data_IF_465686179925
#
_entry.id   IF_465686179925
#
_cell.length_a   1.000
_cell.length_b   1.000
_cell.length_c   1.000
_cell.angle_alpha   90.00
_cell.angle_beta   90.00
_cell.angle_gamma   90.00
#
_symmetry.space_group_name_H-M   'P 1'
#
loop_
_entity.id
_entity.type
_entity.pdbx_description
1 polymer ?
#
# COMPACT_ATOMS: atom_id res chain seq x y z
N UNK A 1 8.74 5.64 -2.09
CA UNK A 1 10.45 5.80 -1.31
C UNK A 1 11.78 5.68 -2.35
N UNK A 2 11.66 5.96 -3.45
CA UNK A 2 12.83 6.26 -3.91
C UNK A 2 13.13 7.60 -4.48
N UNK A 3 13.98 8.10 -5.33
CA UNK A 3 15.04 9.55 -5.70
C UNK A 3 13.83 9.46 -6.26
N UNK A 4 13.54 11.21 -6.39
CA UNK A 4 12.47 11.71 -7.10
C UNK A 4 12.82 11.96 -8.97
N UNK A 5 14.28 12.20 -9.13
CA UNK A 5 14.72 12.30 -9.77
C UNK A 5 15.23 11.25 -10.98
N UNK A 6 14.77 9.94 -10.45
CA UNK A 6 14.91 8.93 -11.23
C UNK A 6 13.13 8.11 -11.16
N UNK A 7 12.64 8.78 -10.73
CA UNK A 7 11.17 7.96 -10.68
C UNK A 7 10.24 9.37 -11.47
N UNK A 8 10.41 10.50 -10.82
CA UNK A 8 9.34 11.57 -11.72
C UNK A 8 10.33 12.49 -11.66
N UNK A 9 10.95 12.89 -12.62
CA UNK A 9 12.13 13.99 -12.47
C UNK A 9 11.22 15.15 -13.02
N UNK A 10 11.44 16.61 -11.65
CA UNK A 10 10.80 17.01 -11.62
C UNK A 10 10.75 18.52 -13.07
N UNK A 11 12.55 18.11 -13.28
CA UNK A 11 13.09 19.33 -14.00
C UNK A 11 13.37 20.52 -13.44
N UNK A 12 13.12 21.58 -14.27
CA UNK A 12 13.68 22.81 -13.40
C UNK A 12 12.36 23.34 -12.60
N UNK A 13 12.10 22.80 -11.40
CA UNK A 13 10.99 23.10 -10.63
C UNK A 13 10.56 24.96 -10.42
N UNK A 14 12.26 25.86 -10.22
CA UNK A 14 12.05 27.21 -10.53
C UNK A 14 10.86 27.50 -11.60
N UNK A 15 12.20 27.44 -12.74
CA UNK A 15 11.21 27.70 -13.84
C UNK A 15 9.25 27.52 -13.82
N UNK A 16 8.87 26.20 -13.28
CA UNK A 16 7.55 25.75 -13.24
C UNK A 16 6.93 26.44 -12.70
N UNK A 17 7.61 27.12 -11.48
CA UNK A 17 6.90 27.90 -10.36
C UNK A 17 6.48 29.34 -10.67
N UNK A 18 8.00 30.23 -11.22
CA UNK A 18 7.99 31.14 -11.70
C UNK A 18 6.75 31.52 -12.83
N UNK A 19 6.91 30.56 -13.94
CA UNK A 19 6.03 30.10 -14.95
C UNK A 19 4.43 30.03 -15.06
N UNK A 20 4.22 29.86 -13.62
CA UNK A 20 2.74 29.41 -12.85
C UNK A 20 2.22 31.26 -12.25
N UNK A 21 3.74 31.91 -12.37
CA UNK A 21 3.31 33.34 -11.58
C UNK A 21 3.40 33.92 -10.42
N UNK A 22 4.06 32.29 -10.06
CA UNK A 22 4.22 32.55 -7.96
C UNK A 22 5.92 32.77 -8.00
N UNK A 23 6.43 33.66 -7.10
CA UNK A 23 7.09 33.74 -6.33
C UNK A 23 8.09 32.73 -5.95
N UNK A 24 9.05 32.13 -5.91
CA UNK A 24 10.28 31.13 -5.69
C UNK A 24 11.46 31.42 -4.74
N UNK A 25 11.71 30.78 -3.70
CA UNK A 25 12.28 31.28 -2.94
C UNK A 25 12.96 29.71 -2.29
N UNK A 26 14.34 29.55 -2.02
CA UNK A 26 14.75 28.13 -1.65
C UNK A 26 15.66 28.87 -0.04
N UNK A 27 15.90 27.66 1.08
CA UNK A 27 16.05 27.98 1.96
C UNK A 27 16.86 26.41 2.44
N UNK A 28 18.00 26.56 3.58
CA UNK A 28 18.19 25.03 3.76
C UNK A 28 17.13 24.64 4.84
N UNK A 29 16.13 23.72 4.67
CA UNK A 29 15.48 23.12 5.73
C UNK A 29 15.59 22.41 6.99
N UNK A 30 17.00 22.67 7.15
CA UNK A 30 17.76 21.94 8.51
C UNK A 30 18.64 23.16 9.12
N UNK A 31 18.29 24.53 8.41
CA UNK A 31 19.05 25.69 9.49
C UNK A 31 18.10 26.29 9.48
N UNK A 32 17.49 27.12 11.03
CA UNK A 32 16.80 27.60 11.48
C UNK A 32 16.69 28.87 11.30
N UNK A 33 18.02 29.82 11.32
CA UNK A 33 17.90 30.95 10.90
C UNK A 33 18.25 31.53 9.18
N UNK A 34 17.85 30.22 8.52
CA UNK A 34 17.69 30.44 6.91
C UNK A 34 15.99 30.27 6.31
N UNK A 35 15.51 29.31 7.35
CA UNK A 35 14.53 29.04 7.44
C UNK A 35 13.76 30.34 7.71
N UNK A 36 14.20 31.01 8.82
CA UNK A 36 13.38 32.33 9.15
C UNK A 36 13.46 33.31 7.86
N UNK A 37 14.85 33.85 8.12
CA UNK A 37 14.98 34.72 6.82
C UNK A 37 13.73 34.33 5.58
N UNK A 38 13.87 33.25 4.99
CA UNK A 38 12.99 32.87 3.90
C UNK A 38 11.60 33.20 3.95
N UNK A 39 11.11 33.08 5.06
CA UNK A 39 10.02 33.47 5.62
C UNK A 39 9.65 34.85 5.89
N UNK A 40 10.64 35.10 6.95
CA UNK A 40 10.11 36.63 6.62
C UNK A 40 10.68 37.75 4.67
N UNK A 41 10.86 37.14 4.29
CA UNK A 41 11.13 37.48 2.89
C UNK A 41 10.09 37.55 2.20
N UNK A 42 9.06 36.30 2.79
CA UNK A 42 7.87 35.43 2.09
C UNK A 42 6.37 36.03 2.46
N UNK A 43 7.03 37.06 3.61
CA UNK A 43 5.73 37.59 4.63
C UNK A 43 5.56 39.07 3.55
N UNK A 44 6.90 39.47 3.07
CA UNK A 44 6.27 40.78 2.68
C UNK A 44 5.95 40.77 0.89
N UNK A 45 5.51 39.79 0.58
CA UNK A 45 4.91 39.90 -0.42
C UNK A 45 3.54 39.81 -0.70
N UNK A 46 2.67 40.32 -1.16
CA UNK A 46 1.00 40.37 -0.85
C UNK A 46 0.70 40.40 -2.38
N UNK A 47 0.84 40.27 -3.10
CA UNK A 47 0.68 40.37 -4.80
C UNK A 47 0.41 39.10 -5.17
N UNK A 48 1.24 38.32 -5.14
CA UNK A 48 1.91 36.81 -5.85
C UNK A 48 1.74 35.84 -4.51
N UNK A 49 1.40 34.54 -5.23
CA UNK A 49 1.88 33.43 -4.39
C UNK A 49 3.28 33.41 -4.39
N UNK A 50 3.23 32.60 -2.77
CA UNK A 50 5.14 32.18 -2.39
C UNK A 50 5.66 30.53 -2.64
N UNK A 51 5.83 30.62 -3.24
CA UNK A 51 6.53 28.93 -3.03
C UNK A 51 7.97 29.10 -2.26
N UNK A 52 7.92 28.19 -1.41
CA UNK A 52 9.47 28.10 -0.70
C UNK A 52 9.93 26.34 -0.74
N UNK A 53 10.97 26.27 -1.03
CA UNK A 53 11.22 25.19 -1.63
C UNK A 53 12.72 24.86 -0.69
N UNK A 54 12.67 23.63 1.13
CA UNK A 54 13.08 23.99 1.95
C UNK A 54 14.21 22.54 1.49
N UNK A 55 15.32 22.66 1.01
CA UNK A 55 16.52 21.93 0.89
C UNK A 55 16.05 20.76 2.25
N UNK A 56 16.22 19.44 1.77
CA UNK A 56 16.03 18.71 3.42
C UNK A 56 16.61 17.20 2.89
N UNK A 57 17.40 16.77 4.12
CA UNK A 57 17.79 15.41 4.02
C UNK A 57 16.73 14.29 5.06
N UNK A 58 16.05 13.39 4.12
CA UNK A 58 15.24 12.62 4.59
C UNK A 58 15.65 11.81 6.09
N UNK A 59 15.27 11.57 7.08
CA UNK A 59 16.36 10.99 8.40
C UNK A 59 17.41 12.16 8.90
N UNK A 60 17.68 13.00 8.59
CA UNK A 60 18.47 14.10 9.11
C UNK A 60 18.95 14.27 10.91
N UNK A 61 19.71 14.35 11.03
CA UNK A 61 19.92 14.13 12.90
C UNK A 61 20.49 12.67 13.26
N UNK A 62 20.25 11.54 12.03
CA UNK A 62 20.48 9.97 12.74
C UNK A 62 21.01 9.23 11.64
N UNK A 63 22.34 8.98 11.56
CA UNK A 63 23.25 8.51 10.48
C UNK A 63 22.55 7.53 9.49
N UNK A 64 21.90 6.45 10.89
CA UNK A 64 21.64 5.24 9.55
C UNK A 64 20.17 5.58 9.00
N UNK A 65 19.96 6.64 9.87
CA UNK A 65 18.03 7.35 8.52
C UNK A 65 18.46 7.90 7.46
N UNK A 66 19.63 8.27 7.98
CA UNK A 66 19.70 9.27 6.05
C UNK A 66 20.66 8.53 5.10
N UNK A 67 20.24 7.58 5.07
CA UNK A 67 20.98 6.29 4.28
C UNK A 67 19.29 5.72 3.94
N UNK A 68 19.76 5.43 1.91
CA UNK A 68 18.50 3.95 1.47
C UNK A 68 19.66 3.28 1.81
N UNK A 69 18.52 2.19 1.31
CA UNK A 69 19.00 0.58 1.48
C UNK A 69 20.79 0.47 0.83
N UNK A 70 21.06 -0.75 1.01
CA UNK A 70 22.37 -1.29 0.68
C UNK A 70 22.81 -1.28 -0.64
N UNK A 71 21.67 -1.31 -1.47
CA UNK A 71 21.50 -1.14 -3.10
C UNK A 71 20.97 0.33 -3.55
N UNK A 72 21.15 1.48 -2.69
CA UNK A 72 20.65 2.84 -2.92
C UNK A 72 19.52 3.42 -3.55
N UNK A 73 18.93 1.98 -3.84
CA UNK A 73 17.35 1.61 -4.59
C UNK A 73 15.68 2.29 -3.68
N UNK A 74 16.22 2.39 -2.35
CA UNK A 74 14.53 2.48 -1.35
C UNK A 74 14.80 2.74 -0.02
N UNK A 75 14.07 3.67 0.76
CA UNK A 75 14.25 4.39 1.96
C UNK A 75 13.28 3.74 3.10
N UNK A 76 14.34 3.30 4.11
CA UNK A 76 13.46 2.02 4.69
C UNK A 76 12.64 2.94 6.18
N UNK A 77 12.67 4.00 6.35
CA UNK A 77 12.13 4.69 7.19
C UNK A 77 11.45 5.85 7.00
N UNK A 78 10.51 5.49 5.86
CA UNK A 78 9.03 5.99 5.64
C UNK A 78 7.81 6.50 6.11
N UNK A 79 7.91 5.02 6.62
CA UNK A 79 6.75 5.26 7.68
C UNK A 79 6.79 3.86 8.48
N UNK A 80 5.76 3.80 9.84
CA UNK A 80 5.60 3.21 10.72
C UNK A 80 6.66 3.86 12.18
N UNK A 81 6.48 3.01 12.92
CA UNK A 81 8.09 3.02 13.69
C UNK A 81 8.98 2.39 14.10
N UNK A 82 10.32 2.90 14.17
CA UNK A 82 11.25 2.18 13.84
C UNK A 82 11.38 0.77 14.90
N UNK A 83 12.25 -0.59 14.77
CA UNK A 83 12.38 -1.07 15.79
C UNK A 83 13.28 -1.27 16.87
N UNK A 84 12.74 -1.40 18.29
CA UNK A 84 13.19 -0.90 19.53
C UNK A 84 14.80 -0.71 19.92
N UNK A 85 15.56 -1.89 18.91
CA UNK A 85 16.84 -1.43 18.26
C UNK A 85 17.04 0.12 17.94
N UNK A 86 16.48 -0.15 16.72
CA UNK A 86 16.91 0.90 15.64
C UNK A 86 16.58 2.15 16.53
N UNK A 87 15.25 2.41 17.26
CA UNK A 87 14.68 3.43 17.77
C UNK A 87 16.40 4.06 19.43
N UNK A 88 16.55 3.25 20.08
CA UNK A 88 17.58 3.08 21.03
C UNK A 88 18.57 3.56 19.99
N UNK A 89 18.92 3.06 19.01
CA UNK A 89 20.58 3.73 18.43
C UNK A 89 20.48 4.92 17.84
N UNK A 90 19.40 5.26 17.63
CA UNK A 90 19.23 6.67 17.05
C UNK A 90 18.85 8.23 18.54
N UNK A 91 18.26 7.54 19.36
CA UNK A 91 18.57 8.10 20.80
C UNK A 91 19.89 7.94 21.29
N UNK A 92 20.77 7.11 21.08
CA UNK A 92 21.78 7.30 22.05
C UNK A 92 22.94 8.07 20.73
N UNK A 93 22.40 8.16 19.56
CA UNK A 93 23.36 8.92 18.60
C UNK A 93 22.88 10.65 18.56
N UNK A 94 21.73 10.99 19.07
CA UNK A 94 21.21 11.74 19.12
C UNK A 94 22.27 12.54 20.79
N UNK A 95 22.15 11.66 21.78
CA UNK A 95 22.22 11.91 22.69
C UNK A 95 23.32 12.60 22.89
N UNK A 96 24.48 11.53 22.35
CA UNK A 96 26.08 11.89 22.13
C UNK A 96 26.33 13.29 21.07
N UNK A 97 25.33 13.56 20.22
CA UNK A 97 25.58 14.96 19.23
C UNK A 97 25.01 16.01 20.14
N UNK A 98 24.17 15.54 20.95
CA UNK A 98 23.72 16.90 22.34
C UNK A 98 24.69 16.86 22.84
N UNK A 99 25.83 16.33 23.71
CA UNK A 99 26.60 16.48 24.29
C UNK A 99 26.07 16.32 25.84
N UNK A 100 25.25 15.37 26.15
CA UNK A 100 25.04 14.69 26.87
C UNK A 100 25.63 13.36 27.29
N UNK A 101 26.06 13.43 28.17
CA UNK A 101 26.81 12.17 29.16
C UNK A 101 26.00 11.52 29.89
N UNK A 102 24.79 11.07 30.21
CA UNK A 102 24.46 10.17 30.69
C UNK A 102 23.65 9.33 29.86
N UNK A 103 24.09 8.21 29.84
CA UNK A 103 23.18 7.07 29.24
C UNK A 103 21.55 7.37 29.89
N UNK A 104 21.09 8.10 29.09
CA UNK A 104 19.41 8.18 29.43
C UNK A 104 18.37 6.41 29.25
N UNK A 105 18.62 6.14 30.83
CA UNK A 105 17.93 4.89 31.35
C UNK A 105 16.35 5.01 30.77
N UNK A 106 16.06 5.22 29.76
CA UNK A 106 14.64 5.01 28.98
C UNK A 106 13.88 3.62 29.82
N UNK A 107 14.32 3.04 30.31
CA UNK A 107 13.12 1.61 30.54
C UNK A 107 12.65 2.30 31.45
N UNK A 108 13.03 3.42 32.92
CA UNK A 108 12.17 4.18 33.80
C UNK A 108 11.37 5.42 33.28
N UNK A 109 11.65 5.94 32.77
CA UNK A 109 10.83 7.70 32.12
C UNK A 109 10.14 7.65 30.77
N UNK A 110 9.37 6.55 30.55
CA UNK A 110 8.30 6.22 29.19
C UNK A 110 7.16 5.13 30.17
N UNK A 111 6.70 5.63 31.66
CA UNK A 111 5.83 5.17 32.08
C UNK A 111 4.91 6.66 31.55
N UNK A 112 3.85 6.66 30.68
CA UNK A 112 3.02 7.46 30.63
C UNK A 112 2.16 7.66 31.59
N UNK A 113 2.53 8.06 32.65
CA UNK A 113 1.61 8.24 33.90
C UNK A 113 0.07 9.09 33.58
N UNK A 114 -0.30 8.25 32.82
CA UNK A 114 -1.84 8.84 32.70
C UNK A 114 -2.67 7.59 32.28
N UNK A 115 -3.19 6.72 32.82
CA UNK A 115 -4.33 5.82 32.80
C UNK A 115 -5.04 5.82 31.85
N UNK A 116 -4.43 5.30 30.61
CA UNK A 116 -5.03 4.42 29.54
C UNK A 116 -3.91 3.14 29.96
N UNK A 117 -4.17 1.97 30.87
CA UNK A 117 -3.92 0.98 31.09
C UNK A 117 -4.23 0.34 29.30
N UNK A 118 -3.56 0.95 28.59
CA UNK A 118 -3.23 -0.51 27.27
C UNK A 118 -2.98 -1.33 27.60
N UNK A 119 -3.34 -2.50 27.81
CA UNK A 119 -2.61 -3.85 27.82
C UNK A 119 -1.91 -3.49 26.62
N UNK A 120 -0.56 -3.92 26.87
CA UNK A 120 0.28 -4.02 25.86
C UNK A 120 0.18 -5.80 25.41
N UNK A 121 -1.07 -5.30 24.72
CA UNK A 121 -1.33 -6.76 23.52
C UNK A 121 0.11 -7.00 22.79
N UNK A 122 0.88 -7.71 23.01
CA UNK A 122 2.63 -8.07 22.69
C UNK A 122 2.45 -7.65 20.90
N UNK A 123 2.08 -6.54 20.53
CA UNK A 123 2.75 -6.12 19.61
C UNK A 123 4.18 -6.30 18.81
N UNK A 124 5.01 -7.35 19.47
CA UNK A 124 6.33 -7.70 18.82
C UNK A 124 5.45 -8.59 17.70
N UNK A 125 6.09 -8.18 16.84
CA UNK A 125 5.40 -9.31 15.22
C UNK A 125 5.59 -11.02 16.04
N UNK A 126 4.79 -11.32 16.24
CA UNK A 126 4.98 -13.02 16.50
C UNK A 126 5.49 -13.32 15.20
N UNK A 127 6.52 -14.18 14.70
CA UNK A 127 6.85 -14.75 13.16
C UNK A 127 5.55 -14.22 12.22
N UNK A 128 6.55 -12.78 11.64
CA UNK A 128 4.89 -12.53 10.16
C UNK A 128 4.60 -13.74 9.73
N UNK A 129 3.11 -14.15 9.83
CA UNK A 129 2.76 -15.08 8.88
C UNK A 129 2.79 -14.17 7.96
N UNK A 130 3.24 -15.09 6.89
CA UNK A 130 3.26 -14.51 5.24
C UNK A 130 2.14 -13.46 5.08
N UNK A 131 2.18 -12.56 5.12
CA UNK A 131 1.20 -11.29 4.98
C UNK A 131 0.51 -11.81 3.12
N UNK A 132 -0.75 -11.19 2.94
CA UNK A 132 -1.28 -11.48 1.77
C UNK A 132 -0.20 -10.36 0.66
N UNK A 133 0.39 -9.48 0.98
CA UNK A 133 1.43 -9.15 0.11
C UNK A 133 2.43 -9.64 -0.14
N UNK A 134 3.29 -10.68 0.77
CA UNK A 134 4.33 -11.70 0.32
C UNK A 134 3.81 -12.95 -0.55
N UNK A 135 2.71 -13.15 -0.30
CA UNK A 135 2.07 -14.11 -0.97
C UNK A 135 1.78 -13.57 -2.37
N UNK A 136 1.48 -12.40 -2.70
CA UNK A 136 1.45 -11.80 -3.84
C UNK A 136 2.59 -11.77 -4.74
N UNK A 137 3.64 -11.28 -3.94
CA UNK A 137 4.91 -10.75 -4.70
C UNK A 137 5.62 -12.05 -5.12
N UNK A 138 5.07 -13.24 -4.30
CA UNK A 138 5.55 -14.72 -4.99
C UNK A 138 4.87 -15.11 -6.20
N UNK A 139 3.69 -14.84 -6.01
CA UNK A 139 2.66 -15.15 -6.98
C UNK A 139 2.85 -14.21 -8.47
N UNK A 140 3.35 -12.85 -8.18
CA UNK A 140 3.71 -12.15 -9.34
C UNK A 140 5.20 -12.73 -10.03
N UNK A 141 5.84 -12.99 -8.98
CA UNK A 141 6.71 -13.66 -9.65
C UNK A 141 7.12 -14.81 -10.76
N UNK A 142 6.16 -15.71 -10.35
CA UNK A 142 5.94 -16.88 -11.22
C UNK A 142 4.48 -16.39 -12.25
N UNK A 143 4.03 -15.54 -12.08
CA UNK A 143 3.41 -15.44 -13.50
C UNK A 143 4.40 -14.43 -14.70
N UNK A 144 5.21 -13.74 -14.02
CA UNK A 144 5.87 -12.63 -14.92
C UNK A 144 7.27 -13.71 -15.33
N UNK A 145 7.25 -14.73 -14.64
CA UNK A 145 8.42 -15.50 -14.94
C UNK A 145 8.28 -16.34 -16.38
N UNK A 146 6.72 -16.83 -16.30
CA UNK A 146 5.86 -17.36 -16.92
C UNK A 146 5.36 -16.65 -18.27
N UNK A 147 5.04 -15.57 -18.60
CA UNK A 147 4.71 -14.87 -19.33
C UNK A 147 5.07 -13.39 -19.78
N UNK A 148 5.62 -13.43 -20.86
CA UNK A 148 5.96 -11.61 -21.43
C UNK A 148 5.16 -10.85 -21.89
N UNK A 149 3.50 -10.77 -21.62
CA UNK A 149 2.55 -9.96 -21.90
C UNK A 149 2.55 -9.04 -20.55
N UNK A 150 3.08 -9.35 -19.69
CA UNK A 150 2.23 -9.03 -18.26
C UNK A 150 3.47 -7.65 -18.27
N UNK A 151 2.70 -6.60 -17.83
CA UNK A 151 3.47 -5.64 -17.43
C UNK A 151 2.84 -5.04 -16.09
N UNK A 152 3.97 -4.76 -15.09
CA UNK A 152 3.68 -4.30 -13.23
C UNK A 152 3.85 -2.59 -13.82
N UNK A 153 2.58 -2.04 -13.25
CA UNK A 153 3.13 -0.41 -12.73
C UNK A 153 2.49 -0.03 -11.60
N UNK A 154 3.93 0.44 -10.94
CA UNK A 154 3.75 0.84 -9.42
C UNK A 154 3.71 2.13 -9.54
N UNK A 155 3.15 2.95 -8.47
CA UNK A 155 3.22 4.19 -8.09
C UNK A 155 3.74 4.62 -6.48
N UNK A 156 5.06 4.25 -7.17
CA UNK A 156 6.46 4.33 -5.94
C UNK A 156 6.19 3.97 -4.53
N UNK A 157 5.47 2.44 -4.54
CA UNK A 157 5.19 1.75 -3.24
C UNK A 157 5.07 0.25 -3.70
N UNK A 158 6.40 -0.11 -4.35
CA UNK A 158 6.49 -1.36 -4.18
C UNK A 158 6.90 -2.56 -3.67
N UNK A 159 7.49 -2.13 -2.59
CA UNK A 159 7.33 -2.89 -1.23
C UNK A 159 5.93 -3.03 -0.71
N UNK A 160 4.76 -1.84 -0.49
CA UNK A 160 4.05 -2.12 0.16
C UNK A 160 3.00 -2.57 -0.40
N UNK A 161 2.95 -3.32 -1.87
CA UNK A 161 2.52 -3.60 -3.12
C UNK A 161 3.15 -5.21 -3.46
N UNK A 162 4.19 -5.40 -3.05
CA UNK A 162 4.84 -6.71 -3.39
C UNK A 162 5.47 -6.69 -4.60
N UNK A 163 5.49 -5.40 -5.65
CA UNK A 163 5.92 -5.82 -7.02
C UNK A 163 7.33 -5.84 -7.17
N UNK A 164 8.21 -5.18 -5.85
CA UNK A 164 9.69 -5.38 -5.68
C UNK A 164 10.31 -6.17 -6.31
N UNK A 165 9.83 -7.50 -6.26
CA UNK A 165 10.52 -8.92 -6.63
C UNK A 165 10.28 -8.85 -8.11
N UNK A 166 9.41 -8.21 -9.14
CA UNK A 166 9.17 -8.09 -11.07
C UNK A 166 10.34 -6.89 -10.43
N UNK A 167 10.29 -5.79 -10.13
CA UNK A 167 11.41 -4.60 -10.48
C UNK A 167 12.69 -5.08 -10.77
N UNK A 168 13.34 -6.00 -9.34
CA UNK A 168 14.38 -6.41 -9.25
C UNK A 168 14.61 -7.94 -10.47
N UNK A 169 13.81 -8.85 -10.90
CA UNK A 169 14.07 -9.98 -11.85
C UNK A 169 13.48 -9.46 -13.22
N UNK A 170 12.48 -8.96 -13.22
CA UNK A 170 11.84 -8.69 -14.38
C UNK A 170 11.70 -6.91 -15.05
N UNK A 171 12.65 -6.23 -15.06
CA UNK A 171 12.73 -4.86 -15.30
C UNK A 171 12.15 -4.32 -16.57
N UNK A 172 12.26 -5.32 -17.42
CA UNK A 172 11.67 -4.82 -18.84
C UNK A 172 10.26 -5.32 -18.56
N UNK A 173 9.18 -5.52 -17.88
CA UNK A 173 8.04 -5.94 -17.30
C UNK A 173 7.67 -4.53 -16.53
N UNK A 174 8.40 -3.68 -15.71
CA UNK A 174 8.33 -3.10 -14.80
C UNK A 174 8.11 -1.79 -15.58
N UNK A 175 7.51 -0.94 -14.79
CA UNK A 175 7.06 0.74 -15.37
C UNK A 175 6.87 1.03 -13.94
N UNK A 176 7.87 1.87 -13.15
CA UNK A 176 7.65 3.03 -12.31
C UNK A 176 7.23 4.42 -12.64
N UNK A 177 5.79 4.52 -12.23
CA UNK A 177 4.95 5.70 -12.65
C UNK A 177 5.01 6.86 -11.62
N UNK A 178 5.71 6.83 -10.29
CA UNK A 178 5.93 7.91 -9.53
C UNK A 178 4.28 7.94 -9.01
N UNK A 179 4.61 8.61 -7.95
CA UNK A 179 2.96 9.25 -7.86
C UNK A 179 1.98 10.03 -8.14
N UNK A 180 1.41 9.20 -9.55
CA UNK A 180 0.92 9.87 -10.39
C UNK A 180 -0.26 8.93 -10.99
N UNK A 181 -1.32 8.17 -9.98
CA UNK A 181 -2.08 7.33 -10.37
C UNK A 181 -3.21 6.91 -11.32
N UNK A 182 -3.26 8.48 -11.71
CA UNK A 182 -4.29 8.86 -13.02
C UNK A 182 -3.57 8.78 -14.46
N UNK A 183 -2.24 9.07 -14.69
CA UNK A 183 -1.74 8.91 -15.56
C UNK A 183 -0.89 7.16 -15.56
N UNK A 184 -0.39 6.53 -14.41
CA UNK A 184 -0.65 5.06 -14.52
C UNK A 184 -1.46 4.30 -14.97
N UNK A 185 -3.03 4.85 -14.72
CA UNK A 185 -3.95 3.79 -15.28
C UNK A 185 -4.18 3.71 -16.48
N UNK A 186 -3.94 5.45 -17.04
CA UNK A 186 -4.34 5.48 -18.51
C UNK A 186 -3.29 5.18 -19.41
N UNK A 187 -1.91 5.15 -18.75
CA UNK A 187 -1.24 3.87 -19.08
C UNK A 187 -1.36 2.63 -19.74
N UNK A 188 -1.63 1.78 -18.16
CA UNK A 188 -2.30 1.10 -18.59
C UNK A 188 -3.53 0.49 -18.82
N UNK A 189 -4.55 1.36 -19.83
CA UNK A 189 -5.82 1.28 -20.49
C UNK A 189 -5.17 1.12 -21.95
N UNK A 190 -4.14 1.69 -22.32
CA UNK A 190 -3.22 1.92 -23.46
C UNK A 190 -2.25 0.73 -23.99
N UNK A 191 -1.34 0.05 -22.88
CA UNK A 191 -1.07 -1.37 -23.08
C UNK A 191 -1.91 -2.38 -22.97
N UNK A 192 -2.84 -2.38 -22.16
CA UNK A 192 -3.67 -3.49 -22.73
C UNK A 192 -4.43 -3.61 -24.19
N UNK A 193 -5.06 -2.16 -24.62
CA UNK A 193 -5.03 -2.08 -26.18
C UNK A 193 -4.06 -2.68 -26.73
N UNK A 194 -2.72 -2.79 -26.55
CA UNK A 194 -1.84 -3.13 -27.42
C UNK A 194 -1.68 -4.59 -27.22
N UNK A 195 -2.54 -5.16 -26.77
CA UNK A 195 -1.86 -6.42 -26.30
C UNK A 195 -1.44 -7.04 -25.07
N UNK A 196 -1.26 -6.27 -24.33
CA UNK A 196 -0.31 -6.71 -22.91
C UNK A 196 -1.23 -7.06 -22.01
N UNK A 197 -1.08 -7.28 -20.81
CA UNK A 197 -1.69 -7.36 -19.53
C UNK A 197 -1.46 -6.60 -18.32
N UNK A 198 -1.70 -5.30 -17.73
CA UNK A 198 -1.12 -4.83 -16.99
C UNK A 198 -1.66 -5.07 -16.15
N UNK A 199 -0.71 -4.99 -14.47
CA UNK A 199 -0.68 -4.65 -13.63
C UNK A 199 -0.85 -3.19 -12.93
N UNK A 200 -1.41 -2.82 -12.36
CA UNK A 200 -1.42 -1.25 -11.81
C UNK A 200 -1.29 -1.95 -10.23
N UNK A 201 -0.37 -1.12 -9.32
CA UNK A 201 -0.74 -1.19 -8.01
C UNK A 201 -0.09 -0.11 -7.50
N UNK A 202 -1.11 0.39 -6.33
CA UNK A 202 -1.37 0.96 -5.52
C UNK A 202 -2.24 1.20 -4.16
N UNK A 203 -2.06 2.17 -3.65
CA UNK A 203 -2.81 1.78 -2.28
C UNK A 203 -4.65 1.85 -3.11
N UNK A 204 -5.43 0.74 -2.30
CA UNK A 204 -7.03 0.71 -2.94
C UNK A 204 -7.69 2.30 -3.02
N UNK A 205 -7.38 3.12 -1.37
CA UNK A 205 -7.76 4.21 -1.49
C UNK A 205 -7.12 5.63 -2.52
N UNK A 206 -6.07 5.31 -2.73
CA UNK A 206 -5.62 5.98 -4.04
C UNK A 206 -6.30 5.56 -4.81
N UNK A 207 -5.86 4.81 -5.50
CA UNK A 207 -6.18 3.91 -6.88
C UNK A 207 -7.51 4.28 -7.26
N UNK A 208 -9.04 3.79 -6.09
CA UNK A 208 -10.02 3.83 -6.40
C UNK A 208 -10.63 5.34 -6.71
N UNK A 209 -9.80 6.39 -6.03
CA UNK A 209 -10.56 7.46 -5.76
C UNK A 209 -9.86 8.27 -6.29
N UNK A 210 -8.79 8.69 -6.77
CA UNK A 210 -7.58 9.35 -7.88
C UNK A 210 -8.00 8.91 -8.49
N UNK A 211 -7.73 8.10 -9.34
CA UNK A 211 -8.01 7.57 -10.95
C UNK A 211 -9.33 7.22 -11.42
N UNK A 212 -10.79 6.71 -10.61
CA UNK A 212 -11.98 6.68 -10.72
C UNK A 212 -11.91 6.75 -12.24
N UNK A 213 -11.98 7.78 -12.94
CA UNK A 213 -12.30 8.28 -13.97
C UNK A 213 -11.62 7.58 -15.23
N UNK A 214 -10.08 7.49 -15.22
CA UNK A 214 -9.43 6.87 -16.22
C UNK A 214 -9.83 5.10 -15.70
N UNK A 215 -9.81 4.88 -15.00
CA UNK A 215 -10.76 3.41 -14.43
C UNK A 215 -11.80 2.97 -15.06
N UNK A 216 -12.96 4.12 -15.29
CA UNK A 216 -14.20 4.10 -16.06
C UNK A 216 -13.89 4.11 -17.60
N UNK A 217 -12.68 5.12 -17.75
CA UNK A 217 -12.41 5.26 -19.22
C UNK A 217 -11.94 3.80 -20.19
N UNK A 218 -11.11 3.09 -18.95
CA UNK A 218 -10.18 1.86 -19.86
C UNK A 218 -11.82 0.93 -19.72
N UNK A 219 -12.13 0.74 -18.30
CA UNK A 219 -13.47 -0.16 -18.88
C UNK A 219 -14.77 -0.04 -19.92
N UNK A 220 -14.76 1.65 -20.87
CA UNK A 220 -15.47 1.65 -21.54
C UNK A 220 -15.29 1.30 -22.74
N UNK A 221 -13.57 0.84 -22.66
CA UNK A 221 -13.19 0.70 -24.01
C UNK A 221 -12.69 -0.70 -23.85
N UNK A 222 -13.27 -1.49 -22.90
CA UNK A 222 -13.00 -3.00 -22.49
C UNK A 222 -11.63 -3.46 -23.09
N UNK A 223 -10.63 -2.77 -22.22
CA UNK A 223 -9.31 -2.59 -21.79
C UNK A 223 -9.12 -3.54 -20.69
N UNK A 224 -8.51 -4.92 -20.99
CA UNK A 224 -8.36 -5.80 -19.66
C UNK A 224 -7.10 -5.11 -18.64
N UNK A 225 -7.55 -4.83 -17.75
CA UNK A 225 -6.19 -4.36 -16.98
C UNK A 225 -6.70 -5.10 -15.21
N UNK A 226 -5.73 -5.47 -14.47
CA UNK A 226 -5.89 -5.99 -13.47
C UNK A 226 -5.18 -5.21 -11.98
N UNK A 227 -6.37 -4.41 -11.62
CA UNK A 227 -6.24 -3.11 -10.51
C UNK A 227 -5.67 -3.79 -9.23
N UNK A 228 -4.59 -3.67 -9.02
CA UNK A 228 -4.36 -4.16 -7.25
C UNK A 228 -4.76 -3.01 -6.31
N UNK A 229 -5.40 -3.23 -5.44
CA UNK A 229 -5.86 -2.17 -4.48
C UNK A 229 -5.13 -2.92 -3.03
N UNK A 230 -3.96 -2.34 -2.52
CA UNK A 230 -3.49 -2.82 -1.15
C UNK A 230 -4.01 -1.62 -0.09
N UNK A 231 -4.09 -2.47 1.42
CA UNK A 231 -4.39 -1.60 2.44
C UNK A 231 -5.56 -1.13 2.32
N UNK A 232 -6.28 -1.88 1.62
CA UNK A 232 -8.06 -2.24 1.49
C UNK A 232 -8.88 -1.96 2.90
N UNK A 233 -9.92 -1.18 2.96
CA UNK A 233 -10.51 -1.53 4.25
C UNK A 233 -10.25 -0.47 5.17
N UNK A 234 -10.48 -0.78 6.45
CA UNK A 234 -10.05 0.30 7.83
C UNK A 234 -8.50 0.17 8.28
N UNK A 235 -8.27 -1.14 8.29
CA UNK A 235 -7.19 -1.96 8.59
C UNK A 235 -5.69 -2.00 7.59
N UNK A 236 -4.81 -1.38 7.97
CA UNK A 236 -4.03 -0.76 9.61
C UNK A 236 -4.78 0.25 9.44
N UNK A 237 -5.00 1.32 10.76
CA UNK A 237 -5.06 2.30 11.27
C UNK A 237 -4.13 3.08 10.81
N UNK A 238 -3.00 3.06 11.09
CA UNK A 238 -1.78 3.98 11.45
C UNK A 238 -1.28 4.69 10.85
N UNK A 239 -1.55 4.34 9.06
CA UNK A 239 -1.67 5.75 8.17
C UNK A 239 -2.79 6.72 8.16
N UNK A 240 -3.58 6.48 9.08
CA UNK A 240 -4.72 7.57 8.96
C UNK A 240 -5.73 7.36 7.95
N UNK A 241 -7.10 8.15 7.77
CA UNK A 241 -7.66 8.16 7.29
C UNK A 241 -7.41 8.84 5.56
N UNK A 242 -6.42 8.87 5.04
CA UNK A 242 -6.24 9.03 3.60
C UNK A 242 -5.78 8.14 3.13
N UNK A 243 -5.86 6.91 3.92
CA UNK A 243 -5.04 5.79 3.40
C UNK A 243 -5.99 4.38 3.79
N UNK A 244 -6.95 5.06 4.28
CA UNK A 244 -8.28 3.87 4.53
C UNK A 244 -9.20 3.39 3.60
N UNK A 245 -9.33 2.42 2.67
CA UNK A 245 -10.08 2.39 1.74
C UNK A 245 -11.57 1.88 1.95
N UNK A 246 -12.51 2.55 2.74
CA UNK A 246 -14.08 2.44 2.75
C UNK A 246 -14.73 2.49 1.87
N UNK A 247 -14.48 3.13 0.58
CA UNK A 247 -15.32 3.50 0.01
C UNK A 247 -15.02 2.82 -1.49
N UNK A 248 -13.82 1.88 -1.74
CA UNK A 248 -13.19 1.70 -2.62
C UNK A 248 -14.67 0.37 -3.24
N UNK A 249 -14.66 -0.13 -2.68
CA UNK A 249 -15.28 -1.50 -3.14
C UNK A 249 -16.85 -1.34 -3.52
N UNK A 250 -17.54 0.37 -3.24
CA UNK A 250 -18.67 0.46 -3.77
C UNK A 250 -18.73 1.61 -4.66
N UNK A 251 -17.35 1.98 -5.28
CA UNK A 251 -17.02 2.30 -6.38
C UNK A 251 -16.30 1.84 -7.38
N UNK A 252 -15.68 1.14 -7.34
CA UNK A 252 -15.41 -0.31 -8.14
C UNK A 252 -16.38 -1.06 -8.93
N UNK A 253 -17.64 -1.21 -7.45
CA UNK A 253 -18.73 -2.44 -7.47
C UNK A 253 -20.34 -1.67 -8.73
N UNK A 254 -20.01 -0.17 -8.66
CA UNK A 254 -20.64 0.77 -9.63
C UNK A 254 -20.21 0.69 -11.06
N UNK A 255 -18.87 0.27 -11.79
CA UNK A 255 -18.77 0.02 -12.88
C UNK A 255 -19.08 -1.19 -13.21
N UNK A 256 -19.69 -1.06 -14.74
CA UNK A 256 -19.43 -2.08 -15.69
C UNK A 256 -17.82 -3.34 -16.06
N UNK A 257 -18.60 -3.95 -16.58
CA UNK A 257 -17.02 -5.29 -16.64
C UNK A 257 -16.36 -5.06 -15.79
N UNK A 258 -16.04 -5.27 -14.95
CA UNK A 258 -14.65 -5.19 -14.06
C UNK A 258 -15.35 -6.29 -12.52
N UNK A 259 -14.43 -7.07 -12.50
CA UNK A 259 -14.92 -8.66 -11.39
C UNK A 259 -14.17 -7.95 -10.27
N UNK A 260 -14.52 -8.38 -8.90
CA UNK A 260 -13.75 -7.81 -7.82
C UNK A 260 -13.15 -9.37 -7.10
N UNK A 261 -12.11 -9.32 -6.65
CA UNK A 261 -11.33 -10.60 -6.61
C UNK A 261 -10.59 -10.11 -4.96
N UNK A 262 -11.67 -10.35 -3.72
CA UNK A 262 -11.19 -10.07 -2.47
C UNK A 262 -10.91 -11.71 -1.63
N UNK A 263 -9.58 -12.17 -1.58
CA UNK A 263 -9.39 -13.04 -0.85
C UNK A 263 -8.69 -13.37 0.40
N UNK A 264 -9.59 -14.00 1.29
CA UNK A 264 -9.25 -14.02 2.43
C UNK A 264 -8.06 -14.83 2.81
N UNK A 265 -7.27 -15.44 2.19
CA UNK A 265 -6.74 -16.40 2.73
C UNK A 265 -5.56 -16.96 1.23
N UNK A 266 -4.22 -17.11 1.69
CA UNK A 266 -2.92 -17.90 0.48
C UNK A 266 -3.88 -18.32 -0.41
N UNK A 267 -4.66 -19.32 0.06
CA UNK A 267 -5.17 -20.56 -0.68
C UNK A 267 -6.45 -20.08 -2.09
N UNK A 268 -6.57 -18.92 -0.95
CA UNK A 268 -7.82 -18.15 -2.44
C UNK A 268 -6.65 -17.11 -3.13
N UNK A 269 -5.86 -16.75 -2.53
CA UNK A 269 -5.19 -15.62 -3.29
C UNK A 269 -4.21 -16.19 -4.70
N UNK A 270 -3.76 -17.80 -4.39
CA UNK A 270 -3.52 -18.43 -5.35
C UNK A 270 -4.04 -18.71 -6.84
N UNK A 271 -5.62 -18.72 -6.56
CA UNK A 271 -6.85 -18.44 -7.55
C UNK A 271 -6.42 -17.23 -8.87
N UNK A 272 -5.32 -16.13 -8.51
CA UNK A 272 -5.24 -15.55 -9.13
C UNK A 272 -4.62 -15.67 -10.23
N UNK A 273 -3.77 -16.73 -10.37
CA UNK A 273 -2.64 -17.30 -11.26
C UNK A 273 -3.66 -17.79 -12.52
N UNK A 274 -5.22 -18.52 -12.54
CA UNK A 274 -6.27 -19.02 -13.67
C UNK A 274 -7.03 -17.37 -13.65
N UNK A 275 -7.23 -16.64 -12.72
CA UNK A 275 -8.61 -15.82 -13.24
C UNK A 275 -8.19 -14.29 -13.83
N UNK A 276 -6.55 -14.39 -14.38
CA UNK A 276 -5.80 -13.65 -14.81
C UNK A 276 -6.32 -13.87 -16.11
N UNK A 277 -6.20 -15.04 -16.33
CA UNK A 277 -6.53 -15.68 -17.66
C UNK A 277 -7.66 -16.29 -18.36
N UNK A 278 -8.58 -15.99 -17.13
CA UNK A 278 -9.94 -16.95 -17.07
C UNK A 278 -10.59 -16.32 -17.67
N UNK A 279 -10.93 -14.73 -17.03
CA UNK A 279 -11.74 -13.99 -17.34
C UNK A 279 -11.42 -12.95 -18.59
N UNK A 280 -12.41 -12.50 -19.46
CA UNK A 280 -11.91 -11.28 -20.29
C UNK A 280 -12.44 -10.06 -19.62
N UNK A 281 -12.28 -10.13 -18.66
CA UNK A 281 -12.69 -8.51 -17.88
C UNK A 281 -11.47 -7.73 -16.76
N UNK A 282 -11.61 -6.54 -16.91
CA UNK A 282 -11.04 -5.88 -15.93
C UNK A 282 -10.98 -6.86 -14.40
N UNK A 283 -10.29 -7.16 -13.95
CA UNK A 283 -10.05 -7.70 -12.23
C UNK A 283 -9.46 -6.43 -11.48
N UNK A 284 -10.42 -6.24 -10.33
CA UNK A 284 -9.65 -5.40 -8.66
C UNK A 284 -9.59 -6.60 -7.56
N UNK A 285 -8.22 -6.84 -7.54
CA UNK A 285 -7.78 -7.31 -6.79
C UNK A 285 -7.80 -6.46 -5.48
N UNK A 286 -8.53 -6.71 -4.49
CA UNK A 286 -8.80 -6.11 -3.05
C UNK A 286 -7.83 -6.65 -2.23
N UNK A 287 -6.86 -5.75 -1.82
CA UNK A 287 -5.40 -6.91 -0.56
C UNK A 287 -6.03 -5.83 0.78
N UNK A 288 -6.55 -6.85 1.96
CA UNK A 288 -6.03 -6.23 2.93
C UNK A 288 -4.98 -6.72 3.62
N UNK A 289 -4.46 -5.52 4.89
CA UNK A 289 -3.44 -5.84 5.67
C UNK A 289 -3.75 -6.53 6.73
N UNK A 290 -3.87 -7.50 6.91
CA UNK A 290 -4.11 -8.11 8.33
C UNK A 290 -3.64 -9.56 8.83
N UNK A 291 -3.41 -10.01 9.44
CA UNK A 291 -3.22 -11.64 10.12
C UNK A 291 -4.06 -12.61 9.33
N UNK A 292 -3.48 -13.61 8.63
CA UNK A 292 -4.19 -14.23 8.00
C UNK A 292 -4.96 -15.34 8.76
N UNK A 293 -6.33 -15.78 8.25
CA UNK A 293 -6.58 -16.54 9.24
C UNK A 293 -6.27 -18.07 8.29
N UNK A 294 -6.53 -19.14 9.75
CA UNK A 294 -5.85 -20.24 8.81
C UNK A 294 -5.98 -21.07 7.59
N UNK A 295 -4.97 -21.53 6.78
CA UNK A 295 -5.15 -21.86 5.90
C UNK A 295 -6.55 -22.49 5.03
N UNK A 296 -6.50 -23.01 3.84
CA UNK A 296 -7.66 -24.05 3.62
C UNK A 296 -7.02 -25.28 2.86
N UNK A 297 -7.67 -26.37 2.54
CA UNK A 297 -7.50 -27.10 1.52
C UNK A 297 -7.84 -26.84 0.20
N UNK A 298 -6.30 -26.50 -0.75
CA UNK A 298 -6.62 -26.04 -2.18
C UNK A 298 -7.87 -26.54 -2.46
N UNK A 299 -8.29 -27.99 -2.46
CA UNK A 299 -9.15 -28.80 -3.73
C UNK A 299 -10.84 -28.31 -2.61
N UNK A 300 -10.83 -27.40 -1.62
CA UNK A 300 -11.91 -27.08 -0.94
C UNK A 300 -12.16 -25.25 -1.56
N UNK A 301 -11.28 -24.94 -2.58
CA UNK A 301 -11.24 -23.24 -3.11
C UNK A 301 -11.40 -23.46 -4.93
N UNK A 302 -12.43 -23.11 -5.42
CA UNK A 302 -12.55 -22.90 -6.76
C UNK A 302 -13.29 -21.46 -6.98
N UNK A 303 -12.79 -20.72 -7.89
CA UNK A 303 -13.45 -19.38 -8.28
C UNK A 303 -15.02 -19.62 -8.90
N UNK A 304 -15.49 -19.06 -8.30
CA UNK A 304 -17.12 -18.25 -8.09
C UNK A 304 -17.63 -19.35 -7.02
N UNK A 305 -17.30 -20.12 -6.38
CA UNK A 305 -17.84 -20.75 -5.18
C UNK A 305 -17.33 -20.13 -3.83
N UNK A 306 -18.34 -20.33 -2.93
CA UNK A 306 -17.84 -20.54 -1.56
C UNK A 306 -17.31 -21.63 -1.11
N UNK A 307 -16.03 -20.89 0.19
CA UNK A 307 -15.09 -22.00 0.69
C UNK A 307 -15.99 -21.81 2.03
N UNK A 308 -16.07 -23.14 2.84
CA UNK A 308 -16.49 -23.18 4.04
C UNK A 308 -15.09 -23.26 4.83
N UNK A 309 -15.47 -21.98 5.64
CA UNK A 309 -14.40 -21.87 7.24
C UNK A 309 -14.52 -23.06 7.79
N UNK A 310 -15.99 -22.87 8.49
CA UNK A 310 -16.14 -24.07 9.67
C UNK A 310 -17.76 -24.06 9.79
N UNK A 311 -18.04 -25.30 9.97
CA UNK A 311 -19.44 -25.55 10.53
C UNK A 311 -20.49 -24.92 11.30
N UNK A 312 -21.25 -25.45 10.83
CA UNK A 312 -22.67 -25.20 11.49
C UNK A 312 -24.12 -25.15 10.67
N UNK A 313 -25.17 -25.26 11.83
CA UNK A 313 -26.01 -25.80 11.44
C UNK A 313 -27.98 -24.67 11.44
N UNK A 314 -27.21 -23.72 12.38
CA UNK A 314 -28.24 -22.65 12.35
C UNK A 314 -28.40 -21.56 11.61
N UNK A 315 -27.32 -20.80 11.69
CA UNK A 315 -26.73 -19.76 11.10
C UNK A 315 -26.06 -19.60 9.87
N UNK A 316 -25.80 -18.91 9.21
CA UNK A 316 -24.49 -18.83 7.90
C UNK A 316 -23.75 -17.54 8.01
N UNK A 317 -22.86 -17.05 8.42
CA UNK A 317 -21.91 -15.58 7.68
C UNK A 317 -20.86 -16.16 6.57
N UNK A 318 -21.43 -14.96 5.61
CA UNK A 318 -20.64 -15.42 4.52
C UNK A 318 -19.88 -13.84 4.16
N UNK A 319 -18.34 -14.14 4.06
CA UNK A 319 -17.61 -13.01 4.12
C UNK A 319 -17.02 -12.69 2.94
N UNK A 320 -16.13 -11.80 2.14
CA UNK A 320 -14.86 -11.68 1.99
C UNK A 320 -13.92 -10.46 2.64
N UNK A 321 -12.12 -11.50 2.24
CA UNK A 321 -11.06 -10.72 2.44
C UNK A 321 -10.79 -10.84 4.15
N UNK A 322 -9.70 -10.85 4.35
CA UNK A 322 -9.48 -11.17 5.35
C UNK A 322 -9.27 -10.64 6.82
N UNK A 323 -9.92 -9.86 6.92
CA UNK A 323 -10.07 -9.07 8.56
C UNK A 323 -11.82 -9.65 8.52
N UNK A 324 -12.83 -9.60 7.96
CA UNK A 324 -13.57 -9.93 7.99
C UNK A 324 -13.85 -11.42 8.26
N UNK A 325 -13.44 -12.26 7.74
CA UNK A 325 -13.28 -14.03 7.69
C UNK A 325 -12.64 -13.85 9.12
N UNK A 326 -11.67 -13.31 9.38
CA UNK A 326 -10.95 -13.63 10.95
C UNK A 326 -12.44 -13.23 12.06
N UNK A 327 -12.77 -12.12 12.05
CA UNK A 327 -14.24 -11.77 12.71
C UNK A 327 -15.23 -12.70 13.03
N UNK A 328 -15.42 -13.22 11.77
CA UNK A 328 -16.43 -13.97 11.36
C UNK A 328 -16.29 -15.57 12.31
N UNK A 329 -15.19 -15.86 12.06
CA UNK A 329 -14.36 -17.18 12.57
C UNK A 329 -14.45 -17.13 13.87
N UNK A 330 -13.76 -15.47 14.57
CA UNK A 330 -13.78 -15.65 15.89
C UNK A 330 -15.40 -15.28 16.56
N UNK A 331 -16.16 -14.96 15.99
CA UNK A 331 -17.76 -14.83 16.29
C UNK A 331 -17.83 -16.35 16.79
N UNK A 332 -17.93 -17.23 15.55
CA UNK A 332 -18.84 -18.51 15.41
C UNK A 332 -17.96 -19.16 16.07
N UNK A 333 -16.68 -19.07 16.90
CA UNK A 333 -15.70 -19.77 17.79
C UNK A 333 -16.58 -19.81 18.94
N UNK A 334 -16.74 -18.35 19.21
CA UNK A 334 -17.58 -17.79 20.61
C UNK A 334 -18.93 -17.88 21.12
N UNK A 335 -20.07 -18.41 20.14
CA UNK A 335 -20.72 -19.06 20.37
C UNK A 335 -20.87 -20.98 20.42
N UNK A 336 -21.84 -21.54 20.50
CA UNK A 336 -21.96 -22.84 21.03
C UNK A 336 -21.29 -23.29 19.94
N UNK A 337 -20.68 -24.58 19.69
CA UNK A 337 -19.98 -25.11 18.77
C UNK A 337 -20.36 -25.54 17.01
N UNK A 338 -22.17 -25.87 16.94
CA UNK A 338 -22.72 -25.89 16.06
C UNK A 338 -23.60 -25.12 15.26
N UNK A 339 -23.81 -23.82 16.06
CA UNK A 339 -24.85 -22.74 15.34
C UNK A 339 -24.07 -22.18 14.51
N UNK A 340 -23.11 -21.31 14.42
CA UNK A 340 -22.99 -20.97 12.90
C UNK A 340 -21.80 -21.32 12.05
N UNK A 341 -22.11 -21.31 10.82
CA UNK A 341 -21.76 -21.46 9.75
C UNK A 341 -20.32 -20.30 9.15
N UNK A 342 -19.65 -20.20 8.81
CA UNK A 342 -18.55 -19.77 8.08
C UNK A 342 -18.07 -20.39 7.05
N UNK A 343 -18.79 -18.86 5.66
CA UNK A 343 -18.34 -19.24 4.22
C UNK A 343 -17.51 -17.23 4.55
N UNK A 344 -16.37 -18.31 3.12
CA UNK A 344 -15.32 -17.11 2.45
C UNK A 344 -15.85 -16.81 1.12
N UNK A 345 -15.99 -15.77 0.72
CA UNK A 345 -16.42 -15.77 -1.12
C UNK A 345 -15.54 -14.59 -1.57
N UNK A 346 -13.90 -15.22 -2.40
CA UNK A 346 -13.25 -14.37 -2.84
C UNK A 346 -13.95 -13.40 -4.31
N UNK A 347 -14.51 -13.64 -5.17
CA UNK A 347 -15.32 -13.13 -5.82
C UNK A 347 -16.79 -12.66 -5.73
N UNK A 348 -16.86 -11.53 -4.83
CA UNK A 348 -18.25 -10.93 -4.57
C UNK A 348 -18.57 -10.40 -5.74
N UNK A 349 -18.08 -9.48 -6.60
CA UNK A 349 -18.63 -9.36 -7.91
C UNK A 349 -18.13 -10.14 -9.20
N UNK A 350 -18.92 -11.41 -9.38
CA UNK A 350 -18.50 -11.88 -10.75
C UNK A 350 -19.44 -12.15 -11.56
N UNK A 351 -19.49 -12.12 -12.49
CA UNK A 351 -20.72 -12.14 -14.15
C UNK A 351 -20.69 -13.77 -13.69
N UNK A 352 -21.81 -14.58 -13.29
CA UNK A 352 -21.99 -15.62 -13.66
C UNK A 352 -22.49 -15.82 -14.97
N UNK A 353 -22.15 -16.19 -15.78
CA UNK A 353 -22.63 -16.66 -17.00
C UNK A 353 -23.68 -17.88 -17.09
#
# INVERSE_FOLDING_TARGET
DTWVDKTLPLGDLRKRVEGSGWLYFECDGHDYSSIKETLAHAKTESQRPVFIYAHTKKGSGVSFMERFDSNGKFYKFHSGSPSDQDYMSAVNELVKKLGFSHELNWSQSIAFKNGIDVESDDLTPKTRNQSLIQIWAGILEELFESDKSLIALDADLSYDTGTYKVADKFSAQYIQCGIAEQDMVSMAGTLALSGKIPFVHSFASFLTTRAAEQIFNNLSENSKVIYCGFLAGVLPSAPGHSHQAVSDFGIVSSFPNIEIFEPACETEMSLMKSLVYESDKSIYLRVGSVDLPEKVDPKMVQLGRITQRKFGEKYAIITSGPSMAKIALEVARAESENEIAVFTYPTPKRHFN
#
